data_IF_243683152493
#
_entry.id   IF_243683152493
#
_cell.length_a   1.000
_cell.length_b   1.000
_cell.length_c   1.000
_cell.angle_alpha   90.00
_cell.angle_beta   90.00
_cell.angle_gamma   90.00
#
_symmetry.space_group_name_H-M   'P 1'
#
loop_
_entity.id
_entity.type
_entity.pdbx_description
1 polymer ?
#
# COMPACT_ATOMS: atom_id res chain seq x y z
N UNK A 1 9.23 15.18 72.29
CA UNK A 1 10.78 14.65 73.18
C UNK A 1 11.15 13.41 73.56
N UNK A 2 11.47 13.23 72.56
CA UNK A 2 12.02 11.54 72.93
C UNK A 2 13.93 11.60 73.27
N UNK A 3 14.09 11.32 73.99
CA UNK A 3 15.03 11.77 74.85
C UNK A 3 16.96 11.70 74.09
N UNK A 4 17.75 12.13 74.26
CA UNK A 4 18.79 12.46 73.83
C UNK A 4 19.58 10.63 74.34
N UNK A 5 20.19 10.15 75.27
CA UNK A 5 19.79 9.15 75.98
C UNK A 5 19.62 7.63 74.65
N UNK A 6 19.10 7.64 73.81
CA UNK A 6 18.17 6.66 73.39
C UNK A 6 19.19 6.57 72.04
N UNK A 7 19.20 7.84 71.72
CA UNK A 7 20.14 7.93 70.36
C UNK A 7 21.43 7.22 70.78
N UNK A 8 22.03 7.76 71.72
CA UNK A 8 23.24 7.47 72.05
C UNK A 8 23.82 6.08 72.24
N UNK A 9 23.13 5.34 72.49
CA UNK A 9 22.89 3.98 73.19
C UNK A 9 22.83 3.56 71.57
N UNK A 10 22.15 3.61 70.47
CA UNK A 10 21.93 3.02 69.63
C UNK A 10 23.22 3.29 68.41
N UNK A 11 23.67 4.59 68.62
CA UNK A 11 25.06 5.00 67.88
C UNK A 11 26.03 3.97 68.43
N UNK A 12 26.18 4.01 69.83
CA UNK A 12 27.02 2.89 70.39
C UNK A 12 27.44 1.32 69.97
N UNK A 13 25.98 0.71 69.61
CA UNK A 13 25.81 -0.31 69.18
C UNK A 13 26.03 -0.58 67.77
N UNK A 14 26.17 0.70 67.05
CA UNK A 14 26.03 0.68 65.16
C UNK A 14 28.04 0.65 65.26
N UNK A 15 28.47 1.38 66.27
CA UNK A 15 29.76 1.53 66.23
C UNK A 15 30.82 0.02 66.49
N UNK A 16 30.09 -0.51 67.47
CA UNK A 16 30.69 -2.07 67.91
C UNK A 16 30.99 -3.33 66.68
N UNK A 17 29.86 -2.64 65.69
CA UNK A 17 29.86 -3.82 64.55
C UNK A 17 30.18 -3.65 63.23
N UNK A 18 30.93 -1.92 63.51
CA UNK A 18 31.48 -1.63 62.49
C UNK A 18 32.03 -2.49 60.96
N UNK A 19 32.94 -3.59 61.47
CA UNK A 19 33.28 -4.09 60.62
C UNK A 19 32.75 -5.36 59.79
N UNK A 20 31.69 -5.56 60.96
CA UNK A 20 30.28 -6.48 59.74
C UNK A 20 30.05 -5.73 59.26
N UNK A 21 29.22 -3.91 59.49
CA UNK A 21 28.62 -3.11 58.59
C UNK A 21 29.72 -2.95 57.47
N UNK A 22 30.90 -2.24 57.25
CA UNK A 22 31.87 -2.11 56.44
C UNK A 22 31.90 -3.75 55.31
N UNK A 23 31.70 -4.84 55.77
CA UNK A 23 32.28 -5.85 54.88
C UNK A 23 30.66 -6.13 54.31
N UNK A 24 29.22 -5.80 54.72
CA UNK A 24 28.29 -5.89 54.08
C UNK A 24 27.94 -4.64 53.00
N UNK A 25 28.62 -3.55 53.34
CA UNK A 25 28.72 -2.20 52.39
C UNK A 25 29.20 -2.73 51.32
N UNK A 26 30.64 -3.45 51.62
CA UNK A 26 31.68 -3.39 50.77
C UNK A 26 30.48 -4.48 49.37
N UNK A 27 30.49 -5.38 49.83
CA UNK A 27 29.31 -7.01 49.35
C UNK A 27 28.32 -6.17 48.31
N UNK A 28 27.76 -5.23 49.25
CA UNK A 28 26.39 -4.21 48.33
C UNK A 28 27.12 -3.70 47.27
N UNK A 29 27.62 -2.77 47.56
CA UNK A 29 29.07 -2.05 46.19
C UNK A 29 29.17 -3.16 45.35
N UNK A 30 30.12 -4.63 45.96
CA UNK A 30 30.31 -5.00 44.88
C UNK A 30 29.48 -5.54 44.00
N UNK A 31 28.43 -6.22 44.29
CA UNK A 31 26.97 -6.69 44.13
C UNK A 31 26.27 -5.67 43.01
N UNK A 32 26.29 -4.36 43.74
CA UNK A 32 25.88 -3.71 42.43
C UNK A 32 26.90 -3.05 41.31
N UNK A 33 28.22 -3.05 41.56
CA UNK A 33 28.92 -2.70 40.29
C UNK A 33 29.06 -4.08 39.87
N UNK A 34 28.92 -5.49 39.59
CA UNK A 34 28.66 -6.26 38.90
C UNK A 34 27.72 -6.43 38.17
N UNK A 35 26.51 -6.06 38.67
CA UNK A 35 25.32 -6.07 38.16
C UNK A 35 25.12 -5.42 37.07
N UNK A 36 26.04 -3.52 37.52
CA UNK A 36 26.07 -2.44 36.42
C UNK A 36 26.79 -3.04 35.41
N UNK A 37 27.79 -3.85 35.67
CA UNK A 37 28.72 -4.01 34.68
C UNK A 37 27.70 -5.12 33.19
N UNK A 38 27.74 -6.22 34.34
CA UNK A 38 26.77 -7.45 33.67
C UNK A 38 25.58 -6.64 32.66
N UNK A 39 24.49 -5.84 32.69
CA UNK A 39 23.61 -4.84 32.60
C UNK A 39 24.33 -4.07 31.45
N UNK A 40 25.54 -3.61 31.41
CA UNK A 40 26.21 -2.92 30.23
C UNK A 40 26.78 -3.89 29.33
N UNK A 41 27.42 -4.50 30.02
CA UNK A 41 28.21 -5.86 28.96
C UNK A 41 26.98 -6.08 27.74
N UNK A 42 25.63 -6.99 28.47
CA UNK A 42 24.02 -7.30 28.27
C UNK A 42 23.75 -6.37 27.07
N UNK A 43 23.71 -5.23 27.24
CA UNK A 43 23.44 -3.62 26.38
C UNK A 43 24.38 -3.85 25.18
N UNK A 44 25.62 -3.85 25.69
CA UNK A 44 26.75 -3.74 24.16
C UNK A 44 26.47 -4.87 23.41
N UNK A 45 26.80 -6.09 24.29
CA UNK A 45 26.90 -7.58 23.45
C UNK A 45 25.23 -7.40 22.47
N UNK A 46 24.29 -7.34 23.12
CA UNK A 46 23.09 -7.63 22.28
C UNK A 46 22.10 -6.50 21.17
N UNK A 47 23.64 -5.16 21.21
CA UNK A 47 23.24 -4.04 20.70
C UNK A 47 22.60 -4.30 19.12
N UNK A 48 23.29 -4.92 18.73
CA UNK A 48 22.92 -5.73 17.19
C UNK A 48 21.87 -6.00 17.02
N UNK A 49 21.35 -7.26 17.68
CA UNK A 49 20.02 -7.59 18.12
C UNK A 49 18.59 -6.74 18.26
N UNK A 50 18.98 -5.77 19.36
CA UNK A 50 18.00 -4.63 19.77
C UNK A 50 17.62 -3.94 18.82
N UNK A 51 18.98 -3.54 17.91
CA UNK A 51 18.47 -2.86 16.58
C UNK A 51 18.31 -3.32 15.30
N UNK A 52 17.95 -4.14 15.18
CA UNK A 52 17.77 -4.97 14.24
C UNK A 52 16.34 -5.37 14.65
N UNK A 53 15.83 -5.30 15.72
CA UNK A 53 14.34 -5.67 16.40
C UNK A 53 13.43 -4.53 16.42
N UNK A 54 14.39 -2.81 16.62
CA UNK A 54 14.06 -1.90 16.55
C UNK A 54 13.46 -1.25 14.80
N UNK A 55 14.29 -2.11 13.78
CA UNK A 55 14.09 -1.69 12.41
C UNK A 55 13.15 -2.20 11.96
N UNK A 56 12.65 -3.99 12.42
CA UNK A 56 11.82 -4.60 12.23
C UNK A 56 10.14 -4.41 12.54
N UNK A 57 10.32 -3.59 13.89
CA UNK A 57 9.00 -3.60 14.59
C UNK A 57 8.87 -1.84 13.69
N UNK A 58 9.32 -1.00 13.19
CA UNK A 58 9.42 0.36 12.83
C UNK A 58 8.79 -0.21 11.46
N UNK A 59 9.14 -1.40 10.44
CA UNK A 59 9.23 -1.43 9.19
C UNK A 59 7.66 -2.31 9.21
N UNK A 60 7.28 -2.91 10.40
CA UNK A 60 6.29 -3.94 10.32
C UNK A 60 5.08 -2.64 10.57
N UNK A 61 5.40 -1.87 11.59
CA UNK A 61 3.99 -0.46 11.78
C UNK A 61 4.01 0.26 10.50
N UNK A 62 5.01 0.67 9.56
CA UNK A 62 4.79 1.57 8.42
C UNK A 62 4.05 0.36 7.10
N UNK A 63 4.67 -0.60 7.39
CA UNK A 63 3.61 -2.21 6.34
C UNK A 63 2.43 -1.89 6.66
N UNK A 64 1.78 -1.85 7.64
CA UNK A 64 0.68 -1.57 7.98
C UNK A 64 -0.38 -0.67 8.09
N UNK A 65 0.64 0.17 8.41
CA UNK A 65 -0.18 1.73 8.41
C UNK A 65 0.05 1.84 6.96
N UNK A 66 0.87 1.33 6.09
CA UNK A 66 0.74 1.94 4.79
C UNK A 66 -0.49 1.00 3.92
N UNK A 67 0.01 -0.49 4.09
CA UNK A 67 -1.71 -0.81 3.35
C UNK A 67 -3.07 -0.56 3.96
N UNK A 68 -3.07 -0.14 5.08
CA UNK A 68 -4.34 0.51 5.13
C UNK A 68 -4.50 1.81 4.76
N UNK A 69 -3.99 2.14 3.97
CA UNK A 69 -3.48 3.50 3.68
C UNK A 69 -4.12 3.93 2.13
N UNK A 70 -3.63 2.64 1.30
CA UNK A 70 -3.45 2.63 0.24
C UNK A 70 -4.72 1.51 -0.42
N UNK A 71 -5.20 1.24 0.89
CA UNK A 71 -6.48 0.33 0.49
C UNK A 71 -7.95 0.74 0.80
N UNK A 72 -7.82 1.71 0.76
CA UNK A 72 -9.12 3.36 0.26
C UNK A 72 -8.89 3.54 -1.85
N UNK A 73 -9.62 2.87 -2.33
CA UNK A 73 -9.77 3.12 -3.69
C UNK A 73 -10.85 3.69 -3.18
N UNK A 74 -11.12 4.93 -3.32
CA UNK A 74 -12.36 5.62 -4.24
C UNK A 74 -12.08 5.73 -5.24
N UNK A 75 -12.73 4.89 -5.93
CA UNK A 75 -13.56 4.49 -7.03
C UNK A 75 -15.45 4.84 -6.83
N UNK A 76 -15.38 6.32 -6.66
CA UNK A 76 -16.56 6.79 -6.66
C UNK A 76 -17.48 6.64 -8.27
N UNK A 77 -17.52 5.14 -8.02
CA UNK A 77 -18.79 5.65 -8.61
C UNK A 77 -20.01 6.16 -8.53
N UNK A 78 -19.69 7.48 -9.35
CA UNK A 78 -20.78 8.20 -9.25
C UNK A 78 -21.91 7.69 -10.05
N UNK A 79 -22.93 7.17 -9.57
CA UNK A 79 -23.42 6.29 -10.49
C UNK A 79 -24.72 8.12 -10.35
N UNK A 80 -24.23 8.55 -11.55
CA UNK A 80 -24.87 9.77 -11.98
C UNK A 80 -26.18 8.63 -12.63
N UNK A 81 -27.39 8.80 -11.62
CA UNK A 81 -28.70 8.59 -12.34
C UNK A 81 -29.17 10.05 -13.03
N UNK A 82 -28.59 10.46 -13.79
CA UNK A 82 -29.46 11.30 -15.23
C UNK A 82 -30.35 10.19 -15.74
N UNK A 83 -31.74 10.91 -15.24
CA UNK A 83 -32.92 10.13 -15.34
C UNK A 83 -32.94 10.62 -16.97
N UNK A 84 -32.32 9.67 -18.05
CA UNK A 84 -32.46 9.66 -19.49
C UNK A 84 -33.48 10.12 -19.44
N UNK A 85 -34.43 10.61 -20.31
CA UNK A 85 -35.94 10.45 -21.07
C UNK A 85 -34.98 9.70 -22.24
N UNK A 86 -35.70 8.46 -21.98
CA UNK A 86 -35.68 7.71 -23.24
C UNK A 86 -37.34 7.59 -24.28
N UNK A 87 -37.10 8.80 -24.87
CA UNK A 87 -37.21 9.50 -25.99
C UNK A 87 -37.05 8.05 -26.79
N UNK A 88 -37.74 7.38 -27.72
CA UNK A 88 -37.92 6.56 -28.76
C UNK A 88 -36.97 6.01 -29.35
N UNK A 89 -35.94 4.82 -29.63
CA UNK A 89 -35.14 4.18 -29.89
C UNK A 89 -34.68 5.04 -30.68
N UNK A 90 -33.89 6.54 -30.84
CA UNK A 90 -32.88 6.95 -31.98
C UNK A 90 -32.13 5.90 -32.59
N UNK A 91 -32.20 5.58 -33.58
CA UNK A 91 -31.95 5.20 -34.50
C UNK A 91 -30.40 5.39 -34.40
N UNK A 92 -29.13 4.53 -34.25
CA UNK A 92 -27.89 4.74 -33.53
C UNK A 92 -27.08 5.07 -35.10
N UNK A 93 -27.45 6.47 -35.57
CA UNK A 93 -26.93 6.94 -36.95
C UNK A 93 -25.19 7.05 -36.52
N UNK A 94 -24.42 6.02 -36.94
CA UNK A 94 -22.99 6.13 -37.20
C UNK A 94 -22.18 6.94 -37.80
N UNK A 95 -21.79 7.87 -37.00
CA UNK A 95 -21.00 9.20 -37.64
C UNK A 95 -20.00 8.72 -38.81
N UNK A 96 -20.59 8.71 -40.33
CA UNK A 96 -19.57 8.10 -41.14
C UNK A 96 -17.89 9.52 -41.29
N UNK A 97 -18.64 10.57 -41.19
CA UNK A 97 -17.75 11.58 -41.69
C UNK A 97 -16.24 11.23 -40.37
N UNK A 98 -16.73 11.52 -38.89
CA UNK A 98 -15.66 11.04 -37.95
C UNK A 98 -14.69 9.62 -38.33
N UNK A 99 -15.72 8.60 -38.86
CA UNK A 99 -15.26 7.39 -39.20
C UNK A 99 -13.87 7.37 -40.31
N UNK A 100 -14.53 8.08 -41.22
CA UNK A 100 -13.62 8.52 -42.64
C UNK A 100 -12.04 9.73 -41.82
N UNK A 101 -12.59 10.41 -41.05
CA UNK A 101 -11.57 11.14 -40.70
C UNK A 101 -10.42 10.89 -39.88
N UNK A 102 -10.60 9.35 -39.20
CA UNK A 102 -9.87 8.56 -38.36
C UNK A 102 -9.39 7.36 -39.34
N UNK A 103 -9.37 7.61 -40.62
CA UNK A 103 -8.54 6.12 -41.45
C UNK A 103 -8.97 4.91 -41.06
N UNK A 104 -10.00 4.13 -39.94
CA UNK A 104 -10.06 3.22 -39.16
C UNK A 104 -10.39 2.42 -40.25
N UNK A 105 -9.77 1.34 -40.64
CA UNK A 105 -10.39 0.31 -41.55
C UNK A 105 -11.50 -0.99 -40.92
N UNK A 106 -12.57 -1.18 -41.62
CA UNK A 106 -13.12 -2.31 -41.45
C UNK A 106 -13.19 -3.47 -39.68
N UNK A 107 -11.71 -3.46 -40.12
CA UNK A 107 -11.52 -4.82 -39.22
C UNK A 107 -11.12 -4.21 -38.26
N UNK A 108 -10.25 -3.04 -37.72
CA UNK A 108 -9.87 -2.95 -36.93
C UNK A 108 -11.08 -1.95 -35.87
N UNK A 109 -12.84 -1.44 -36.69
CA UNK A 109 -13.68 -1.14 -35.75
C UNK A 109 -14.73 -2.16 -35.63
N UNK A 110 -14.60 -3.66 -36.32
CA UNK A 110 -15.06 -4.83 -35.47
C UNK A 110 -13.97 -5.23 -34.14
N UNK A 111 -12.79 -4.74 -34.21
CA UNK A 111 -12.25 -4.78 -32.40
C UNK A 111 -12.82 -3.93 -31.69
N UNK A 112 -12.65 -2.66 -32.57
CA UNK A 112 -13.09 -1.85 -31.25
C UNK A 112 -14.93 -1.75 -30.56
N UNK A 113 -15.61 -2.45 -31.50
CA UNK A 113 -16.93 -2.67 -31.23
C UNK A 113 -16.91 -4.14 -30.55
N UNK A 114 -16.45 -4.92 -30.89
CA UNK A 114 -16.22 -6.08 -29.64
C UNK A 114 -15.35 -5.54 -28.37
N UNK A 115 -14.26 -4.39 -28.45
CA UNK A 115 -13.95 -4.04 -27.01
C UNK A 115 -14.97 -3.56 -26.28
N UNK A 116 -15.99 -2.64 -27.07
CA UNK A 116 -17.07 -1.74 -26.28
C UNK A 116 -17.71 -2.89 -25.47
N UNK A 117 -18.41 -4.22 -26.36
CA UNK A 117 -18.54 -5.65 -25.36
C UNK A 117 -18.36 -5.99 -24.32
N UNK A 118 -17.19 -5.80 -23.91
CA UNK A 118 -15.74 -6.31 -23.05
C UNK A 118 -15.18 -7.50 -23.14
N UNK A 119 -15.55 -7.89 -24.67
CA UNK A 119 -14.45 -8.73 -24.81
C UNK A 119 -13.26 -9.03 -24.94
N UNK A 120 -12.33 -9.73 -24.36
CA UNK A 120 -11.15 -9.73 -24.09
C UNK A 120 -10.32 -10.44 -25.46
N UNK A 121 -8.86 -9.87 -26.19
CA UNK A 121 -8.80 -10.04 -27.16
C UNK A 121 -8.45 -11.59 -27.34
N UNK A 122 -8.50 -12.06 -25.97
CA UNK A 122 -8.41 -13.78 -27.08
C UNK A 122 -9.78 -13.99 -27.39
N UNK A 123 -10.98 -13.84 -26.52
CA UNK A 123 -12.45 -14.17 -26.92
C UNK A 123 -12.57 -13.10 -28.40
N UNK A 124 -12.06 -12.23 -28.55
CA UNK A 124 -12.24 -11.60 -29.86
C UNK A 124 -11.80 -12.60 -31.09
N UNK A 125 -10.29 -12.59 -30.58
CA UNK A 125 -9.95 -13.59 -31.76
C UNK A 125 -10.66 -14.59 -31.80
N UNK A 126 -10.87 -15.73 -31.07
CA UNK A 126 -11.92 -17.16 -31.40
C UNK A 126 -12.94 -16.38 -32.15
N UNK A 127 -13.50 -15.32 -31.72
CA UNK A 127 -14.74 -14.44 -32.71
C UNK A 127 -14.46 -14.10 -34.25
N UNK A 128 -13.24 -13.63 -34.73
CA UNK A 128 -12.62 -12.82 -35.78
C UNK A 128 -11.95 -14.41 -36.39
N UNK A 129 -12.36 -15.29 -35.81
CA UNK A 129 -11.00 -16.52 -36.51
C UNK A 129 -9.67 -16.00 -36.82
N UNK A 130 -9.02 -15.42 -35.95
CA UNK A 130 -7.54 -14.47 -36.11
C UNK A 130 -6.65 -15.34 -35.03
N UNK A 131 -5.62 -15.05 -35.11
CA UNK A 131 -4.71 -14.66 -34.13
C UNK A 131 -4.72 -13.83 -32.83
N UNK A 132 -4.60 -14.58 -31.54
CA UNK A 132 -3.93 -12.99 -30.43
C UNK A 132 -3.44 -12.22 -31.12
N UNK A 133 -2.22 -12.49 -32.18
CA UNK A 133 -1.16 -11.65 -32.15
C UNK A 133 -1.53 -10.32 -32.68
N UNK A 134 -2.44 -11.20 -33.84
CA UNK A 134 -3.30 -9.89 -35.03
C UNK A 134 -4.40 -9.41 -34.41
N UNK A 135 -4.92 -9.81 -33.26
CA UNK A 135 -5.43 -8.59 -32.26
C UNK A 135 -5.10 -7.68 -31.79
N UNK A 136 -3.86 -7.77 -31.00
CA UNK A 136 -3.07 -7.13 -30.37
C UNK A 136 -2.57 -5.88 -31.29
N UNK A 137 -2.32 -6.51 -32.50
CA UNK A 137 -1.73 -5.61 -33.72
C UNK A 137 -2.84 -4.61 -34.44
N UNK A 138 -4.48 -4.84 -33.88
CA UNK A 138 -5.34 -3.89 -34.73
C UNK A 138 -5.61 -3.15 -33.88
N UNK A 139 -5.55 -4.04 -32.58
CA UNK A 139 -5.97 -3.07 -31.12
C UNK A 139 -4.83 -1.64 -30.88
N UNK A 140 -3.42 -2.23 -31.30
CA UNK A 140 -2.48 -0.98 -31.00
C UNK A 140 -2.58 0.00 -32.14
N UNK A 141 -2.93 -0.08 -33.74
CA UNK A 141 -3.49 0.64 -34.35
C UNK A 141 -5.08 1.68 -34.17
N UNK A 142 -5.62 0.92 -33.69
CA UNK A 142 -6.88 1.45 -33.28
C UNK A 142 -6.50 2.66 -31.81
N UNK A 143 -5.63 2.51 -31.43
CA UNK A 143 -5.24 3.03 -29.63
C UNK A 143 -4.30 4.60 -30.77
N UNK A 144 -3.60 4.09 -31.62
CA UNK A 144 -2.78 4.97 -32.25
C UNK A 144 -3.76 5.87 -33.46
N UNK A 145 -4.26 5.57 -34.10
CA UNK A 145 -5.79 6.37 -34.97
C UNK A 145 -6.40 7.26 -34.20
N UNK A 146 -6.61 6.57 -32.39
CA UNK A 146 -7.64 7.62 -31.53
C UNK A 146 -6.69 8.50 -31.09
N UNK A 147 -5.26 8.29 -30.92
CA UNK A 147 -4.58 8.95 -29.94
C UNK A 147 -4.98 8.51 -28.73
N UNK A 148 -5.06 7.66 -28.30
CA UNK A 148 -4.95 7.17 -26.94
C UNK A 148 -4.16 5.95 -26.00
N UNK A 149 -3.81 5.61 -25.25
CA UNK A 149 -3.03 4.30 -24.51
C UNK A 149 -3.59 3.49 -24.16
N UNK A 150 -4.85 3.72 -23.51
CA UNK A 150 -5.35 2.61 -23.22
C UNK A 150 -6.69 1.81 -23.75
N UNK A 151 -7.30 0.88 -23.31
CA UNK A 151 -8.46 0.02 -24.29
C UNK A 151 -9.88 0.99 -23.53
N UNK A 152 -9.81 1.48 -22.48
CA UNK A 152 -11.04 2.41 -22.04
C UNK A 152 -11.46 3.71 -22.76
N UNK A 153 -10.18 3.89 -22.95
CA UNK A 153 -10.01 5.19 -23.71
C UNK A 153 -10.54 5.56 -24.69
N UNK A 154 -10.21 4.25 -25.36
CA UNK A 154 -10.06 3.94 -26.65
C UNK A 154 -11.88 3.98 -27.02
N UNK A 155 -12.40 2.98 -26.08
CA UNK A 155 -13.95 2.56 -25.90
C UNK A 155 -14.72 3.79 -25.81
N UNK A 156 -14.38 5.41 -24.77
CA UNK A 156 -14.37 5.78 -24.43
C UNK A 156 -14.71 6.81 -25.44
N UNK A 157 -13.85 7.20 -26.70
CA UNK A 157 -13.40 8.67 -27.71
C UNK A 157 -14.35 8.35 -28.11
N UNK A 158 -14.74 6.77 -28.64
CA UNK A 158 -15.02 6.13 -29.81
C UNK A 158 -16.87 6.28 -29.46
N UNK A 159 -17.33 5.97 -28.27
CA UNK A 159 -18.49 6.64 -28.19
C UNK A 159 -18.61 8.23 -28.00
N UNK A 160 -17.89 8.79 -27.44
CA UNK A 160 -17.85 10.40 -27.59
C UNK A 160 -18.68 10.80 -29.14
N UNK A 161 -17.57 9.93 -30.22
CA UNK A 161 -17.45 10.64 -31.82
C UNK A 161 -18.58 10.09 -32.29
N UNK A 162 -19.47 9.20 -32.05
CA UNK A 162 -20.67 8.31 -32.28
C UNK A 162 -20.37 7.33 -33.54
N UNK A 163 -18.98 6.86 -33.11
CA UNK A 163 -18.63 5.52 -34.57
C UNK A 163 -19.40 4.14 -33.90
N UNK A 164 -19.38 4.36 -32.80
CA UNK A 164 -19.59 2.71 -31.89
C UNK A 164 -20.61 3.36 -31.06
N UNK A 165 -21.95 2.45 -30.84
CA UNK A 165 -22.98 2.57 -29.94
C UNK A 165 -22.10 2.99 -28.11
#
# INVERSE_FOLDING_TARGET
>A
MLTANELRMKWHAITRNRQNILYGLSLAVLLFLLKWLELRFLIIHHAMEIYIGMVAVIFTALGVWLSLKLARPKVQTVIVEKPVPVSAPATFSMNTVELDRLGLSGRELEVLQLMADGLSNQEIAGRLFVSLNTIKTHASRVFEKLDVKRRTQAVEKAKRLSIIP
#
